data_IF_341174323770
#
_entry.id   IF_341174323770
#
_cell.length_a   1.000
_cell.length_b   1.000
_cell.length_c   1.000
_cell.angle_alpha   90.00
_cell.angle_beta   90.00
_cell.angle_gamma   90.00
#
_symmetry.space_group_name_H-M   'P 1'
#
loop_
_entity.id
_entity.type
_entity.pdbx_description
1 polymer ?
#
# COMPACT_ATOMS: atom_id res chain seq x y z
N UNK A 1 -10.36 -34.80 19.11
CA UNK A 1 -11.60 -33.70 18.84
C UNK A 1 -11.21 -32.49 17.88
N UNK A 2 -11.74 -32.89 16.13
CA UNK A 2 -11.18 -32.16 15.25
C UNK A 2 -11.26 -30.64 15.65
N UNK A 3 -11.09 -29.59 16.44
CA UNK A 3 -11.48 -28.34 15.86
C UNK A 3 -11.53 -27.80 14.30
N UNK A 4 -12.76 -26.99 14.11
CA UNK A 4 -12.88 -26.78 12.22
C UNK A 4 -12.46 -25.30 12.38
N UNK A 5 -11.32 -25.36 11.92
CA UNK A 5 -10.30 -24.03 11.88
C UNK A 5 -10.88 -23.44 10.84
N UNK A 6 -12.47 -22.62 11.11
CA UNK A 6 -12.71 -21.68 10.32
C UNK A 6 -12.54 -20.45 10.21
N UNK A 7 -11.83 -19.51 8.94
CA UNK A 7 -11.12 -18.87 8.53
C UNK A 7 -12.28 -17.28 8.90
N UNK A 8 -11.49 -16.29 9.75
CA UNK A 8 -12.79 -15.36 9.80
C UNK A 8 -12.69 -14.28 8.91
N UNK A 9 -13.38 -14.79 7.52
CA UNK A 9 -13.44 -13.85 6.61
C UNK A 9 -14.61 -12.41 6.86
N UNK A 10 -13.79 -11.43 6.33
CA UNK A 10 -14.76 -10.28 6.60
C UNK A 10 -15.88 -10.24 5.25
N UNK A 11 -16.70 -9.64 5.16
CA UNK A 11 -17.58 -9.66 3.92
C UNK A 11 -17.33 -8.94 2.49
N UNK A 12 -16.19 -8.15 3.07
CA UNK A 12 -14.87 -7.53 1.90
C UNK A 12 -14.47 -8.61 1.39
N UNK A 13 -13.57 -9.01 2.37
CA UNK A 13 -12.22 -10.30 2.35
C UNK A 13 -13.13 -11.32 1.20
N UNK A 14 -14.47 -11.78 2.13
CA UNK A 14 -15.21 -12.73 1.04
C UNK A 14 -15.72 -12.21 -0.44
N UNK A 15 -15.96 -10.85 -0.56
CA UNK A 15 -16.20 -10.21 -1.59
C UNK A 15 -14.93 -10.54 -2.70
N UNK A 16 -13.73 -9.68 -2.13
CA UNK A 16 -12.71 -10.12 -2.88
C UNK A 16 -12.15 -11.45 -3.48
N UNK A 17 -12.54 -12.07 -2.76
CA UNK A 17 -11.98 -13.70 -2.90
C UNK A 17 -12.63 -14.39 -3.75
N UNK A 18 -14.34 -13.97 -3.73
CA UNK A 18 -14.93 -13.92 -5.11
C UNK A 18 -14.84 -13.31 -6.50
N UNK A 19 -14.82 -12.42 -6.38
CA UNK A 19 -14.58 -11.38 -7.09
C UNK A 19 -13.41 -11.53 -7.60
N UNK A 20 -12.28 -12.37 -8.76
CA UNK A 20 -11.33 -11.97 -9.48
C UNK A 20 -11.11 -11.03 -10.21
N UNK A 21 -11.92 -9.87 -9.98
CA UNK A 21 -11.59 -8.62 -10.26
C UNK A 21 -10.65 -7.83 -10.66
N UNK A 22 -9.70 -8.13 -12.17
CA UNK A 22 -9.35 -6.70 -12.75
C UNK A 22 -10.37 -6.39 -12.88
N UNK A 23 -11.07 -4.71 -12.67
CA UNK A 23 -11.70 -3.92 -12.53
C UNK A 23 -11.05 -3.49 -13.98
N UNK A 24 -11.62 -3.05 -15.23
CA UNK A 24 -11.08 -2.41 -16.17
C UNK A 24 -10.94 -1.19 -15.78
N UNK A 25 -9.32 -0.30 -16.21
CA UNK A 25 -8.99 0.49 -16.77
C UNK A 25 -9.76 1.55 -17.54
N UNK A 26 -10.68 2.76 -16.64
CA UNK A 26 -11.61 3.76 -17.69
C UNK A 26 -10.84 4.36 -17.71
N UNK A 27 -10.19 4.76 -19.20
CA UNK A 27 -9.44 5.69 -19.83
C UNK A 27 -10.84 7.07 -20.65
N UNK A 28 -10.77 7.80 -20.44
CA UNK A 28 -11.26 8.95 -21.15
C UNK A 28 -10.33 9.84 -22.08
N UNK A 29 -10.45 9.87 -23.18
CA UNK A 29 -9.50 10.74 -24.46
C UNK A 29 -10.38 11.49 -25.15
N UNK A 30 -10.16 12.68 -24.65
CA UNK A 30 -10.52 13.90 -25.66
C UNK A 30 -9.40 14.44 -26.73
N UNK A 31 -9.84 14.30 -27.99
CA UNK A 31 -8.84 15.28 -29.02
C UNK A 31 -9.99 16.11 -30.18
N UNK A 32 -9.21 17.00 -29.93
CA UNK A 32 -9.85 18.43 -30.73
C UNK A 32 -8.41 19.08 -31.06
N UNK A 33 -8.30 18.94 -32.71
CA UNK A 33 -6.57 19.81 -33.37
C UNK A 33 -5.83 19.29 -32.68
N UNK A 34 -4.80 20.23 -31.95
CA UNK A 34 -3.60 20.24 -31.82
C UNK A 34 -4.01 19.48 -30.11
N UNK A 35 -5.18 19.60 -29.50
CA UNK A 35 -5.20 19.21 -28.07
C UNK A 35 -5.91 18.01 -28.24
N UNK A 36 -4.89 17.48 -27.15
CA UNK A 36 -5.10 15.75 -26.27
C UNK A 36 -5.33 15.97 -24.69
N UNK A 37 -6.88 15.27 -24.08
CA UNK A 37 -6.79 15.21 -22.79
C UNK A 37 -6.78 13.38 -22.88
N UNK A 38 -5.93 12.95 -21.75
CA UNK A 38 -6.63 11.49 -21.55
C UNK A 38 -6.52 11.42 -20.20
N UNK A 39 -7.20 10.42 -19.44
CA UNK A 39 -7.59 9.88 -18.02
C UNK A 39 -7.91 8.83 -17.76
N UNK A 40 -6.72 8.35 -16.86
CA UNK A 40 -7.15 7.08 -16.45
C UNK A 40 -6.97 6.71 -15.33
N UNK A 41 -7.67 5.83 -14.98
CA UNK A 41 -8.41 5.54 -13.78
C UNK A 41 -8.46 3.70 -13.20
N UNK A 42 -7.28 4.10 -12.37
CA UNK A 42 -7.46 2.39 -11.98
C UNK A 42 -7.83 2.30 -10.93
N UNK A 43 -8.53 1.11 -10.35
CA UNK A 43 -8.93 1.27 -9.05
C UNK A 43 -8.95 -0.67 -8.77
N UNK A 44 -8.61 -1.10 -7.40
CA UNK A 44 -7.70 -2.21 -7.22
C UNK A 44 -8.85 -2.49 -5.35
N UNK A 45 -9.42 -3.53 -5.36
CA UNK A 45 -9.21 -3.90 -4.04
C UNK A 45 -8.66 -4.95 -3.59
N UNK A 46 -8.18 -5.35 -2.54
CA UNK A 46 -7.28 -6.61 -2.07
C UNK A 46 -7.56 -6.78 -0.31
N UNK A 47 -7.24 -7.94 -0.81
CA UNK A 47 -7.54 -8.19 1.27
C UNK A 47 -6.25 -9.30 1.11
N UNK A 48 -5.46 -9.26 2.56
CA UNK A 48 -4.45 -10.08 2.97
C UNK A 48 -4.41 -10.48 4.01
N UNK A 49 -4.49 -12.26 4.57
CA UNK A 49 -5.06 -13.19 5.37
C UNK A 49 -3.44 -12.93 5.72
N UNK A 50 -3.56 -13.49 7.24
CA UNK A 50 -2.09 -14.46 8.22
C UNK A 50 -2.28 -15.79 7.79
N UNK A 51 -1.80 -16.52 7.35
CA UNK A 51 -1.68 -18.00 6.77
C UNK A 51 -1.39 -19.00 7.68
N UNK A 52 -0.72 -18.57 8.54
CA UNK A 52 -0.16 -19.67 9.60
C UNK A 52 -0.29 -19.47 10.87
N UNK A 53 0.10 -20.13 11.45
CA UNK A 53 0.02 -19.51 13.64
C UNK A 53 1.50 -18.90 13.71
N UNK A 54 1.57 -18.09 14.65
CA UNK A 54 2.58 -17.18 15.02
C UNK A 54 3.64 -18.12 15.32
N UNK A 55 4.68 -17.93 14.51
CA UNK A 55 5.92 -18.79 15.21
C UNK A 55 6.98 -17.44 16.11
N UNK A 56 6.80 -18.45 17.70
CA UNK A 56 7.57 -17.65 18.64
C UNK A 56 9.27 -17.25 18.82
N UNK A 57 9.38 -18.47 17.49
CA UNK A 57 11.14 -18.26 17.68
C UNK A 57 11.37 -16.72 17.15
N UNK A 58 10.70 -16.30 16.62
CA UNK A 58 11.01 -14.82 15.69
C UNK A 58 10.41 -13.69 16.37
N UNK A 59 9.80 -13.46 17.77
CA UNK A 59 9.50 -13.14 18.49
C UNK A 59 10.39 -13.20 20.09
N UNK A 60 10.74 -11.65 20.10
CA UNK A 60 11.32 -11.33 21.30
C UNK A 60 10.68 -11.91 22.68
N UNK A 61 12.03 -11.91 23.51
CA UNK A 61 12.06 -13.22 24.60
C UNK A 61 10.98 -12.78 25.64
N UNK A 62 10.53 -11.27 25.84
CA UNK A 62 9.66 -11.14 26.80
C UNK A 62 8.39 -10.74 25.92
N UNK A 63 7.89 -10.96 24.84
CA UNK A 63 6.48 -11.09 24.60
C UNK A 63 6.65 -12.67 24.43
N UNK A 64 7.73 -13.47 23.81
CA UNK A 64 7.16 -14.77 23.95
C UNK A 64 7.23 -15.46 25.29
N UNK A 65 7.70 -14.99 26.16
CA UNK A 65 7.45 -15.51 27.69
C UNK A 65 6.11 -15.03 27.41
N UNK A 66 5.52 -13.70 27.73
CA UNK A 66 4.12 -13.46 27.98
C UNK A 66 3.10 -14.26 27.57
N UNK A 67 3.41 -14.80 26.62
CA UNK A 67 2.51 -15.85 25.50
C UNK A 67 2.70 -17.36 26.02
N UNK A 68 3.64 -17.86 27.62
CA UNK A 68 4.16 -18.85 27.84
C UNK A 68 4.32 -19.61 27.08
N UNK A 69 5.87 -19.07 25.82
CA UNK A 69 6.25 -19.73 25.14
C UNK A 69 7.97 -20.07 25.41
N UNK A 70 8.56 -20.91 24.91
CA UNK A 70 10.62 -20.86 25.15
C UNK A 70 10.66 -21.65 24.19
N UNK A 71 12.18 -20.58 23.61
CA UNK A 71 12.56 -21.04 22.18
C UNK A 71 12.07 -19.51 21.35
N UNK A 72 13.21 -18.67 21.61
CA UNK A 72 13.32 -16.88 21.20
C UNK A 72 14.63 -17.21 20.31
N UNK A 73 14.34 -16.58 19.26
CA UNK A 73 15.70 -16.09 18.82
C UNK A 73 15.82 -14.68 18.38
N UNK A 74 14.82 -14.25 18.74
CA UNK A 74 15.03 -12.42 18.47
C UNK A 74 15.58 -11.70 19.76
N UNK A 75 16.63 -10.65 19.29
CA UNK A 75 17.46 -10.15 20.00
C UNK A 75 16.36 -9.23 20.51
N UNK A 76 15.13 -8.37 20.30
CA UNK A 76 14.52 -7.29 20.86
C UNK A 76 12.88 -7.55 20.58
N UNK A 77 12.36 -7.02 21.21
CA UNK A 77 10.92 -7.45 21.66
C UNK A 77 9.81 -5.95 20.92
N UNK A 78 10.85 -5.06 20.35
CA UNK A 78 9.95 -4.01 19.89
C UNK A 78 9.44 -3.53 18.57
N UNK A 79 9.81 -5.08 17.96
CA UNK A 79 9.85 -5.46 16.39
C UNK A 79 8.62 -6.01 15.64
N UNK A 80 8.15 -6.68 16.88
CA UNK A 80 7.25 -7.93 16.83
C UNK A 80 5.84 -7.65 16.37
N UNK A 81 5.58 -6.34 16.43
CA UNK A 81 4.27 -5.70 16.19
C UNK A 81 3.27 -6.48 15.25
N UNK A 82 4.08 -6.67 14.05
CA UNK A 82 3.43 -7.39 12.97
C UNK A 82 2.74 -9.04 12.86
N UNK A 83 4.08 -9.58 13.68
CA UNK A 83 3.67 -10.63 14.03
C UNK A 83 2.97 -10.76 15.28
N UNK A 84 2.79 -10.03 16.07
CA UNK A 84 1.43 -10.04 17.33
C UNK A 84 0.26 -9.75 17.09
N UNK A 85 -0.12 -8.84 16.21
CA UNK A 85 -1.08 -8.01 15.71
C UNK A 85 -2.14 -8.65 15.04
N UNK A 86 -1.94 -10.06 14.44
CA UNK A 86 -2.78 -10.53 13.63
C UNK A 86 -2.91 -11.87 13.83
N UNK A 87 -4.07 -12.57 14.16
CA UNK A 87 -4.36 -14.24 14.64
C UNK A 87 -4.49 -15.34 13.00
N UNK A 88 -3.83 -16.24 12.77
CA UNK A 88 -3.77 -16.89 11.84
C UNK A 88 -5.56 -16.97 11.60
N UNK A 89 -5.38 -17.08 10.15
CA UNK A 89 -7.18 -17.03 9.27
C UNK A 89 -7.74 -15.84 9.74
N UNK A 90 -7.14 -14.88 10.23
CA UNK A 90 -7.90 -13.67 10.10
C UNK A 90 -7.08 -12.60 9.33
N UNK A 91 -7.92 -11.79 8.54
CA UNK A 91 -7.25 -10.82 7.65
C UNK A 91 -6.54 -9.42 8.39
N UNK A 92 -5.42 -9.04 8.02
CA UNK A 92 -5.15 -8.13 8.37
C UNK A 92 -4.57 -6.60 7.45
N UNK A 93 -5.06 -6.72 5.94
CA UNK A 93 -5.72 -5.73 5.31
C UNK A 93 -6.76 -5.97 4.50
N UNK A 94 -7.89 -5.05 4.57
CA UNK A 94 -9.01 -5.02 3.43
C UNK A 94 -8.62 -3.52 2.76
N UNK A 95 -8.13 -3.73 1.82
CA UNK A 95 -7.31 -1.91 1.13
C UNK A 95 -8.43 -2.21 -0.26
N UNK A 96 -8.96 -0.62 -0.36
CA UNK A 96 -9.54 0.00 -1.86
C UNK A 96 -8.31 0.98 -2.06
N UNK A 97 -8.06 0.69 -3.14
CA UNK A 97 -6.98 2.47 -3.59
C UNK A 97 -7.58 2.12 -5.38
N UNK A 98 -7.47 3.46 -5.46
CA UNK A 98 -7.75 4.80 -6.53
C UNK A 98 -6.21 5.21 -7.30
N UNK A 99 -5.73 4.71 -8.28
CA UNK A 99 -4.97 6.03 -9.09
C UNK A 99 -5.80 6.40 -10.26
N UNK A 100 -5.09 8.23 -10.09
CA UNK A 100 -6.15 8.87 -11.24
C UNK A 100 -4.96 9.28 -11.81
N UNK A 101 -4.55 9.07 -13.07
CA UNK A 101 -3.69 9.84 -14.32
C UNK A 101 -4.55 10.75 -15.38
N UNK A 102 -4.32 12.43 -15.38
CA UNK A 102 -4.34 13.24 -16.39
C UNK A 102 -3.45 13.54 -16.96
N UNK A 103 -3.73 13.51 -18.32
CA UNK A 103 -2.66 14.22 -18.91
C UNK A 103 -2.99 14.91 -20.08
N UNK A 104 -2.62 15.70 -20.19
CA UNK A 104 -2.49 17.31 -21.16
C UNK A 104 -1.06 17.25 -22.28
N UNK A 105 -1.66 17.31 -23.48
CA UNK A 105 -1.07 17.62 -24.71
C UNK A 105 -1.33 18.65 -25.68
N UNK A 106 -0.50 19.24 -25.90
CA UNK A 106 -1.35 21.04 -26.67
C UNK A 106 0.08 20.72 -27.63
N UNK A 107 0.17 20.92 -28.92
CA UNK A 107 1.62 20.83 -30.05
C UNK A 107 2.60 20.38 -28.94
N UNK A 108 3.99 21.15 -29.01
CA UNK A 108 4.67 20.54 -28.14
C UNK A 108 4.91 20.96 -26.48
N UNK A 109 3.91 21.07 -25.68
CA UNK A 109 3.52 21.12 -24.54
C UNK A 109 2.56 20.08 -24.11
N UNK A 110 3.18 19.99 -22.62
CA UNK A 110 2.22 19.26 -21.87
C UNK A 110 1.97 19.68 -20.41
N UNK A 111 1.20 18.68 -19.95
CA UNK A 111 1.17 18.95 -18.28
C UNK A 111 0.66 17.39 -17.82
N UNK A 112 1.29 16.85 -16.59
CA UNK A 112 0.75 15.54 -16.03
C UNK A 112 0.48 15.47 -14.51
N UNK A 113 -0.57 15.37 -13.80
CA UNK A 113 -0.87 14.84 -12.85
C UNK A 113 -1.26 13.46 -12.36
N UNK A 114 -0.68 13.05 -11.05
CA UNK A 114 -1.33 11.49 -10.77
C UNK A 114 -1.42 11.83 -9.25
N UNK A 115 -2.41 11.01 -9.19
CA UNK A 115 -3.11 11.21 -7.95
C UNK A 115 -3.72 9.91 -7.38
N UNK A 116 -3.16 9.26 -6.03
CA UNK A 116 -3.68 8.31 -5.63
C UNK A 116 -4.16 8.33 -4.11
N UNK A 117 -5.14 7.41 -4.18
CA UNK A 117 -6.05 7.51 -2.87
C UNK A 117 -6.34 6.40 -2.22
N UNK A 118 -6.01 5.71 -1.09
CA UNK A 118 -6.29 4.38 -0.75
C UNK A 118 -7.49 4.12 1.00
N UNK A 119 -7.85 3.25 1.19
CA UNK A 119 -8.40 3.10 2.31
C UNK A 119 -8.38 1.61 2.94
N UNK A 120 -7.80 1.83 3.75
CA UNK A 120 -7.94 -0.01 4.46
C UNK A 120 -8.97 -0.21 5.64
N UNK A 121 -9.75 -1.05 5.41
CA UNK A 121 -11.32 -1.24 6.31
C UNK A 121 -10.62 -2.04 7.37
N UNK A 122 -9.56 -2.68 7.65
CA UNK A 122 -9.27 -3.13 8.65
C UNK A 122 -8.33 -2.55 9.88
N UNK A 123 -7.68 -1.44 9.44
CA UNK A 123 -6.63 -0.50 10.27
C UNK A 123 -7.61 0.52 9.92
N UNK A 124 -8.29 0.85 9.68
CA UNK A 124 -9.18 2.38 9.97
C UNK A 124 -10.16 1.66 11.12
N UNK A 125 -11.15 0.60 11.05
CA UNK A 125 -12.27 0.21 12.02
C UNK A 125 -11.18 -0.24 13.12
N UNK A 126 -10.08 -0.41 13.48
CA UNK A 126 -9.28 -1.32 14.42
C UNK A 126 -10.17 -2.61 14.54
N UNK A 127 -10.95 -3.19 13.88
CA UNK A 127 -11.65 -4.35 13.77
C UNK A 127 -10.50 -6.15 13.72
N UNK A 128 -9.60 -5.43 14.04
CA UNK A 128 -8.35 -6.77 13.87
C UNK A 128 -8.81 -7.31 14.91
N UNK A 129 -8.71 -8.83 14.71
CA UNK A 129 -8.14 -9.94 16.08
C UNK A 129 -6.75 -9.45 16.27
N UNK A 130 -6.93 -9.05 17.22
CA UNK A 130 -5.38 -9.14 17.93
C UNK A 130 -5.03 -9.73 18.72
N UNK A 131 -3.71 -10.34 18.71
CA UNK A 131 -3.37 -11.28 19.74
C UNK A 131 -2.19 -10.66 20.14
N UNK A 132 -2.70 -9.59 20.80
CA UNK A 132 -2.21 -8.49 21.38
C UNK A 132 -1.02 -9.18 22.50
N UNK A 133 0.45 -8.81 22.89
CA UNK A 133 1.10 -9.35 23.76
C UNK A 133 0.74 -8.60 24.97
N UNK A 134 1.17 -9.37 26.37
CA UNK A 134 0.85 -8.69 27.58
C UNK A 134 1.11 -7.00 27.92
N UNK A 135 2.44 -6.85 26.89
CA UNK A 135 3.01 -5.62 26.99
C UNK A 135 2.40 -4.73 25.71
N UNK A 136 1.39 -5.00 25.09
CA UNK A 136 1.01 -4.14 23.90
C UNK A 136 1.48 -2.13 24.61
N UNK A 137 1.50 -1.40 23.69
CA UNK A 137 1.38 -0.08 23.69
C UNK A 137 -0.19 0.44 24.09
N UNK A 138 -0.20 1.22 25.09
CA UNK A 138 -1.63 1.66 25.10
C UNK A 138 -1.78 3.09 25.49
N UNK A 139 -3.06 3.80 25.50
CA UNK A 139 -3.36 4.66 26.03
C UNK A 139 -3.40 5.16 27.27
N UNK A 140 -3.45 6.33 28.29
CA UNK A 140 -4.05 6.31 29.49
C UNK A 140 -5.36 5.49 29.80
N UNK A 141 -6.10 5.25 28.98
CA UNK A 141 -7.03 4.33 29.04
C UNK A 141 -6.96 2.59 28.93
N UNK A 142 -5.96 2.25 28.45
CA UNK A 142 -5.58 1.30 28.11
C UNK A 142 -6.52 0.51 26.56
N UNK A 143 -6.54 1.95 26.34
CA UNK A 143 -6.73 1.14 24.61
C UNK A 143 -5.76 1.35 23.64
N UNK A 144 -5.56 -0.28 22.71
CA UNK A 144 -4.19 0.05 21.85
C UNK A 144 -4.37 1.05 21.18
N UNK A 145 -2.63 0.93 21.27
CA UNK A 145 -2.24 2.90 20.17
C UNK A 145 -2.08 1.74 18.80
N UNK A 146 -1.94 0.66 18.33
CA UNK A 146 -1.65 0.16 17.46
C UNK A 146 -2.70 -0.97 16.90
N UNK A 147 -3.14 -0.86 15.49
CA UNK A 147 -2.40 -0.40 14.54
C UNK A 147 -2.85 1.42 14.41
N UNK A 148 -1.75 2.55 14.47
CA UNK A 148 -2.99 3.62 14.61
C UNK A 148 -3.77 3.84 13.19
N UNK A 149 -5.13 3.93 13.29
CA UNK A 149 -6.14 4.12 12.71
C UNK A 149 -6.14 5.27 11.37
N UNK A 150 -5.02 6.09 11.53
CA UNK A 150 -4.69 7.55 10.50
C UNK A 150 -4.45 6.49 9.32
N UNK A 151 -2.98 4.94 9.60
CA UNK A 151 -2.41 4.75 8.71
C UNK A 151 -2.89 3.42 7.70
N UNK A 152 -4.81 3.88 7.91
CA UNK A 152 -4.87 3.30 6.87
C UNK A 152 -5.77 3.85 6.02
N UNK A 153 -5.41 4.94 5.86
CA UNK A 153 -6.08 6.27 4.97
C UNK A 153 -5.18 7.26 4.31
N UNK A 154 -4.72 7.07 3.51
CA UNK A 154 -4.17 8.57 2.47
C UNK A 154 -4.56 8.95 1.28
N UNK A 155 -4.24 10.32 0.75
CA UNK A 155 -4.92 10.85 -0.65
C UNK A 155 -3.50 11.96 -0.38
N UNK A 156 -3.04 11.27 -1.82
CA UNK A 156 -1.37 11.90 -2.45
C UNK A 156 -1.67 12.30 -3.87
N UNK A 157 -0.98 13.49 -4.11
CA UNK A 157 -0.55 13.42 -5.61
C UNK A 157 0.81 13.06 -5.54
N UNK A 158 1.50 12.08 -6.51
CA UNK A 158 2.60 11.47 -6.50
C UNK A 158 2.92 12.10 -7.86
N UNK A 159 2.55 12.74 -8.71
CA UNK A 159 3.27 13.85 -9.70
C UNK A 159 2.98 14.46 -10.30
N UNK A 160 3.52 15.62 -10.54
CA UNK A 160 2.85 17.04 -10.99
C UNK A 160 3.49 18.01 -12.12
N UNK A 161 3.37 17.87 -12.80
CA UNK A 161 4.50 18.54 -13.76
C UNK A 161 3.76 18.62 -15.49
N UNK A 162 4.84 20.18 -15.95
CA UNK A 162 4.50 20.31 -17.09
C UNK A 162 6.18 19.52 -17.89
N UNK A 163 6.04 19.69 -19.42
CA UNK A 163 7.06 19.78 -20.23
C UNK A 163 6.62 21.08 -21.21
N UNK A 164 7.74 20.92 -22.27
CA UNK A 164 7.76 21.30 -23.67
C UNK A 164 8.95 20.59 -24.35
N UNK A 165 9.04 20.45 -25.61
CA UNK A 165 10.00 20.06 -26.51
C UNK A 165 9.71 21.34 -27.41
N UNK A 166 11.25 20.84 -27.79
CA UNK A 166 11.65 22.18 -28.64
C UNK A 166 13.01 21.45 -29.79
N UNK A 167 13.11 22.71 -30.88
CA UNK A 167 14.55 22.32 -31.62
C UNK A 167 15.72 23.41 -31.64
N UNK A 168 16.81 23.25 -31.18
CA UNK A 168 18.07 24.10 -30.91
C UNK A 168 19.18 23.65 -31.89
N UNK A 169 18.85 24.01 -33.62
CA UNK A 169 19.12 23.39 -34.73
C UNK A 169 19.01 22.07 -34.84
N UNK A 170 19.65 21.23 -35.01
CA UNK A 170 19.85 19.68 -35.31
C UNK A 170 19.27 18.43 -34.12
N UNK A 171 19.45 19.48 -32.85
CA UNK A 171 19.23 19.22 -31.36
C UNK A 171 17.86 19.01 -31.10
N UNK A 172 17.34 17.43 -30.49
CA UNK A 172 16.07 17.90 -29.21
C UNK A 172 16.55 18.31 -27.95
N UNK A 173 15.53 19.33 -27.64
CA UNK A 173 15.06 20.00 -26.38
C UNK A 173 14.25 19.30 -25.49
N UNK A 174 13.89 18.67 -24.24
CA UNK A 174 12.80 18.92 -23.28
C UNK A 174 13.32 19.15 -22.24
N UNK A 175 12.08 20.09 -22.17
CA UNK A 175 12.47 20.96 -20.57
C UNK A 175 11.25 20.62 -19.69
N UNK A 176 11.22 19.83 -18.56
CA UNK A 176 10.15 19.81 -17.36
C UNK A 176 10.15 20.39 -16.30
N UNK A 177 9.28 20.63 -15.62
CA UNK A 177 9.21 21.33 -14.65
C UNK A 177 7.84 21.03 -13.48
N UNK A 178 8.39 20.16 -12.20
CA UNK A 178 7.42 19.76 -11.61
C UNK A 178 8.04 18.48 -10.95
N UNK A 179 7.17 18.34 -10.11
CA UNK A 179 6.86 16.70 -9.43
C UNK A 179 6.87 15.84 -10.42
N UNK A 180 8.28 15.07 -10.69
CA UNK A 180 8.33 13.79 -11.54
C UNK A 180 9.29 13.26 -11.19
N UNK A 181 8.72 11.73 -11.59
CA UNK A 181 9.87 10.59 -11.40
C UNK A 181 11.21 10.84 -12.62
N UNK A 182 12.27 10.20 -12.44
CA UNK A 182 13.17 10.34 -13.47
C UNK A 182 13.86 9.27 -13.56
N UNK A 183 13.73 8.22 -14.06
CA UNK A 183 14.59 7.20 -14.47
C UNK A 183 15.99 7.25 -14.75
N UNK A 184 16.90 7.18 -13.98
CA UNK A 184 18.50 7.26 -14.78
C UNK A 184 18.66 5.25 -14.70
N UNK A 185 19.08 5.20 -15.64
CA UNK A 185 20.09 3.74 -16.51
C UNK A 185 19.12 2.33 -15.53
N UNK A 186 19.56 1.69 -15.63
CA UNK A 186 19.50 0.29 -15.01
C UNK A 186 20.02 0.06 -13.17
N UNK A 187 18.81 0.77 -12.88
CA UNK A 187 18.93 -0.08 -11.72
C UNK A 187 18.67 -0.99 -11.09
N UNK A 188 18.66 -2.15 -11.90
CA UNK A 188 18.47 -3.80 -12.03
C UNK A 188 20.01 -4.45 -11.48
N UNK A 189 21.06 -3.45 -11.19
CA UNK A 189 22.08 -4.40 -11.40
C UNK A 189 23.11 -3.79 -10.46
N UNK A 190 22.95 -2.81 -9.79
CA UNK A 190 23.61 -2.03 -8.69
C UNK A 190 22.76 -2.58 -7.25
N UNK A 191 22.91 -2.91 -6.30
CA UNK A 191 22.46 -2.68 -4.82
C UNK A 191 23.07 -1.46 -4.41
N UNK A 192 21.88 -0.34 -4.16
CA UNK A 192 22.39 1.13 -3.86
C UNK A 192 22.28 1.55 -5.13
N UNK A 193 21.14 1.64 -6.62
CA UNK A 193 21.29 2.44 -7.21
C UNK A 193 20.07 3.69 -6.74
N UNK A 194 20.43 5.09 -7.61
CA UNK A 194 19.36 5.93 -6.79
C UNK A 194 17.72 6.09 -7.86
N UNK A 195 17.42 4.80 -7.81
CA UNK A 195 16.45 4.98 -8.47
C UNK A 195 16.15 3.39 -7.50
N UNK A 196 16.34 3.05 -6.23
CA UNK A 196 15.37 2.40 -5.52
C UNK A 196 14.16 2.78 -4.38
#
# INVERSE_FOLDING_TARGET
MAMNKRFKVSALAAAVAAAGSVVPAYGFEYVKDDFRMQVDTTVSVGASWRAEDRDYRGVGSANAAAAGESGHYAGTSSQDGGNLMWKKGSTFSEVIKATVDVELNYKNYGAFIRGKAFYDHRIVNGDGVTDRPAFYRQDANGNPLDPYQSDGRSADILDAFVWGDWWLGDKPLNVRLGQQVISWGEGIFFPNGINT
#
